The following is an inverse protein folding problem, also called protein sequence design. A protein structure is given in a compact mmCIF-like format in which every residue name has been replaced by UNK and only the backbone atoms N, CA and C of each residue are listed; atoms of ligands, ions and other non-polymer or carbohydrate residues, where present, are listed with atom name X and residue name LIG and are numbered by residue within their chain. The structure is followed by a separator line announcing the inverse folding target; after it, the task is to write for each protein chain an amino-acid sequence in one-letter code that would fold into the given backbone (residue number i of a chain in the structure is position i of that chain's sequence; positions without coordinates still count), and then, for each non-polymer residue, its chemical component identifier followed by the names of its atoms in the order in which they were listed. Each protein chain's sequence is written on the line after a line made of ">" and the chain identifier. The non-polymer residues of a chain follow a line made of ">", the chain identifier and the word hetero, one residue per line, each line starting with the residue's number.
data_IF_145578555158
#
_entry.id   IF_145578555158
#
_cell.length_a   1.000
_cell.length_b   1.000
_cell.length_c   1.000
_cell.angle_alpha   90.00
_cell.angle_beta   90.00
_cell.angle_gamma   90.00
#
_symmetry.space_group_name_H-M   'P 1'
#
loop_
_entity.id
_entity.type
_entity.pdbx_description
1 polymer ?
#
# COMPACT_ATOMS: atom_id res chain seq x y z
N UNK A 1 7.07 5.31 7.19
CA UNK A 1 5.87 5.20 7.61
C UNK A 1 5.18 3.87 6.60
N UNK A 2 5.37 3.30 5.47
CA UNK A 2 4.31 2.20 5.05
C UNK A 2 5.10 0.70 6.15
N UNK A 3 6.44 0.65 6.47
CA UNK A 3 6.68 -0.06 7.39
C UNK A 3 5.95 0.15 8.78
N UNK A 4 5.98 1.07 9.32
CA UNK A 4 5.29 1.07 10.44
C UNK A 4 3.72 0.83 10.41
N UNK A 5 3.18 0.66 9.33
CA UNK A 5 1.57 0.93 9.25
C UNK A 5 1.23 -0.52 9.69
N UNK A 6 2.66 -1.26 9.77
CA UNK A 6 2.12 -3.04 10.41
C UNK A 6 2.02 -3.41 11.91
N UNK A 7 2.94 -2.68 12.55
CA UNK A 7 3.05 -2.85 13.52
C UNK A 7 3.20 -1.14 14.48
N UNK A 8 2.59 -0.12 14.06
CA UNK A 8 3.50 1.07 14.96
C UNK A 8 2.08 1.47 15.59
N UNK A 9 2.24 2.26 16.75
CA UNK A 9 1.29 2.88 17.65
C UNK A 9 1.21 4.09 17.46
N UNK A 10 0.19 4.70 18.22
CA UNK A 10 -0.20 6.15 18.21
C UNK A 10 0.62 6.72 19.47
N UNK A 11 1.39 7.53 18.45
CA UNK A 11 2.56 8.34 19.48
C UNK A 11 4.04 8.05 18.68
N UNK A 12 4.17 7.12 18.15
CA UNK A 12 5.10 6.68 17.12
C UNK A 12 5.50 7.31 15.97
N UNK A 13 6.74 7.78 16.09
CA UNK A 13 7.54 8.84 14.50
C UNK A 13 8.35 8.34 13.71
N UNK A 14 8.19 8.88 12.63
CA UNK A 14 9.05 8.43 11.24
C UNK A 14 9.53 9.90 10.98
N UNK A 15 10.76 10.22 11.21
CA UNK A 15 11.60 11.94 10.66
C UNK A 15 10.35 12.51 11.69
N UNK A 16 9.68 13.39 11.02
CA UNK A 16 9.09 14.60 11.47
C UNK A 16 7.44 14.42 11.85
N UNK A 17 7.22 13.13 11.27
CA UNK A 17 5.58 12.69 11.24
C UNK A 17 5.28 11.85 12.48
N UNK A 18 4.89 11.90 13.33
CA UNK A 18 3.66 11.05 14.50
C UNK A 18 2.60 10.36 14.01
N UNK A 19 2.42 9.34 14.49
CA UNK A 19 1.02 8.46 14.02
C UNK A 19 0.18 8.80 15.42
N UNK A 20 -1.06 9.53 14.63
CA UNK A 20 -2.07 10.39 15.42
C UNK A 20 -3.58 9.12 15.67
N UNK A 21 -3.15 8.56 14.64
CA UNK A 21 -4.72 7.52 14.53
C UNK A 21 -3.78 6.46 13.72
N UNK A 22 -5.07 5.07 14.05
CA UNK A 22 -4.96 4.00 13.91
C UNK A 22 -6.61 3.32 13.40
N UNK A 23 -6.60 3.06 12.09
CA UNK A 23 -7.69 2.31 11.86
C UNK A 23 -7.69 0.75 11.93
N UNK A 24 -8.47 -0.28 12.04
CA UNK A 24 -8.36 -1.23 12.01
C UNK A 24 -9.71 -2.16 12.44
N UNK A 25 -10.35 -3.45 11.64
CA UNK A 25 -11.44 -3.24 11.05
C UNK A 25 -11.53 -5.03 11.29
N UNK A 26 -12.57 -5.59 11.08
CA UNK A 26 -13.02 -7.17 11.13
C UNK A 26 -12.64 -7.56 9.57
N UNK A 27 -12.20 -7.00 8.84
CA UNK A 27 -11.53 -7.26 6.98
C UNK A 27 -10.04 -7.50 7.23
N UNK A 28 -9.18 -6.90 8.21
CA UNK A 28 -8.17 -7.01 8.66
C UNK A 28 -7.38 -5.92 8.06
N UNK A 29 -8.31 -5.10 7.39
CA UNK A 29 -7.64 -3.80 7.29
C UNK A 29 -6.98 -3.03 8.39
N UNK A 30 -5.32 -2.62 7.90
CA UNK A 30 -5.07 -1.89 8.82
C UNK A 30 -4.89 -0.70 8.55
N UNK A 31 -4.61 0.57 8.82
CA UNK A 31 -4.36 1.98 8.52
C UNK A 31 -3.58 3.16 9.69
N UNK A 32 -2.45 3.46 9.56
CA UNK A 32 -1.69 4.70 10.24
C UNK A 32 -2.08 5.90 9.73
N UNK A 33 -2.90 6.68 10.16
CA UNK A 33 -2.62 8.04 9.63
C UNK A 33 -1.32 8.82 10.70
N UNK A 34 -0.19 9.26 9.61
CA UNK A 34 0.55 10.00 10.22
C UNK A 34 1.04 11.48 9.98
N UNK A 35 1.10 12.08 11.01
CA UNK A 35 0.85 13.91 11.13
C UNK A 35 2.12 14.59 11.31
N UNK A 36 2.54 15.57 10.80
CA UNK A 36 3.77 16.28 10.89
C UNK A 36 3.44 17.32 11.66
N UNK A 37 4.46 18.35 12.12
CA UNK A 37 4.31 19.71 13.06
C UNK A 37 3.71 20.54 12.15
N UNK A 38 3.59 20.28 11.26
CA UNK A 38 2.73 21.66 10.18
C UNK A 38 1.46 21.20 9.23
N UNK A 39 0.33 20.01 10.04
CA UNK A 39 -0.67 19.17 9.95
C UNK A 39 -0.35 18.24 7.97
N UNK A 40 0.85 18.33 7.49
CA UNK A 40 0.08 17.37 6.64
C UNK A 40 -0.18 15.92 6.96
N UNK A 41 -0.28 15.38 6.09
CA UNK A 41 -0.92 13.90 6.79
C UNK A 41 -0.87 13.16 5.48
N UNK A 42 -0.14 11.46 5.84
CA UNK A 42 0.18 10.90 5.21
C UNK A 42 -0.95 9.54 5.81
N UNK A 43 -1.48 8.60 4.98
CA UNK A 43 -2.17 7.61 5.39
C UNK A 43 -1.51 6.27 4.90
N UNK A 44 -1.13 5.64 6.01
CA UNK A 44 -0.32 4.25 5.43
C UNK A 44 -0.83 2.96 5.87
N UNK A 45 -1.43 2.04 4.56
CA UNK A 45 -1.96 1.20 4.68
C UNK A 45 -0.98 0.17 4.88
N UNK A 46 -1.08 -0.94 6.09
CA UNK A 46 -0.51 -2.44 5.80
C UNK A 46 -1.08 -3.25 4.68
N UNK A 47 -0.02 -4.04 4.53
CA UNK A 47 -0.56 -5.36 3.72
C UNK A 47 -0.74 -6.39 4.72
N UNK A 48 -1.03 -7.50 4.29
CA UNK A 48 -1.31 -8.60 5.34
C UNK A 48 0.12 -9.36 5.84
N UNK A 49 -0.36 -9.54 7.37
CA UNK A 49 1.67 -9.91 8.16
C UNK A 49 1.13 -11.35 7.67
N UNK A 50 2.43 -11.84 6.94
CA UNK A 50 2.68 -13.03 6.67
C UNK A 50 3.96 -13.53 7.24
N UNK A 51 3.88 -14.77 7.99
CA UNK A 51 5.15 -15.30 8.59
C UNK A 51 5.55 -15.99 7.38
N UNK A 52 5.15 -16.19 6.86
CA UNK A 52 5.90 -17.34 5.63
C UNK A 52 5.28 -16.85 3.84
N UNK A 53 6.28 -17.09 3.31
CA UNK A 53 6.25 -16.88 1.84
C UNK A 53 5.39 -17.55 1.13
N UNK A 54 5.25 -19.03 1.39
CA UNK A 54 3.88 -20.19 1.07
C UNK A 54 2.45 -19.77 0.98
N UNK A 55 2.55 -19.47 2.38
CA UNK A 55 1.38 -19.08 2.89
C UNK A 55 0.50 -18.00 1.98
N UNK A 56 1.41 -16.94 1.81
CA UNK A 56 1.28 -15.54 1.15
C UNK A 56 0.86 -15.87 -0.22
N UNK A 57 1.74 -16.55 -1.33
CA UNK A 57 1.27 -16.92 -2.55
C UNK A 57 -0.51 -17.60 -2.64
N UNK A 58 -0.52 -18.66 -1.90
CA UNK A 58 -1.71 -19.11 -1.35
C UNK A 58 -2.75 -18.16 -1.11
N UNK A 59 -2.51 -17.81 -0.24
CA UNK A 59 -3.42 -16.94 0.39
C UNK A 59 -4.50 -15.75 -0.81
N UNK A 60 -3.22 -15.47 -1.61
CA UNK A 60 -3.33 -13.92 -2.39
C UNK A 60 -4.19 -14.65 -3.71
N UNK A 61 -3.70 -15.68 -4.24
CA UNK A 61 -4.13 -16.37 -5.70
C UNK A 61 -5.85 -17.02 -4.71
N UNK A 62 -6.12 -17.08 -3.66
CA UNK A 62 -7.52 -17.69 -2.98
C UNK A 62 -8.10 -16.37 -2.29
N UNK A 63 -7.30 -15.41 -2.26
CA UNK A 63 -8.05 -14.29 -1.41
C UNK A 63 -8.75 -13.09 -2.10
N UNK A 64 -8.76 -13.54 -3.23
CA UNK A 64 -9.52 -12.45 -4.26
C UNK A 64 -11.26 -11.90 -3.80
N UNK A 65 -11.99 -12.51 -3.18
CA UNK A 65 -12.97 -12.49 -2.13
C UNK A 65 -13.03 -11.96 -1.19
N UNK A 66 -12.32 -11.71 0.21
CA UNK A 66 -11.55 -11.14 1.33
C UNK A 66 -11.41 -9.37 0.71
N UNK A 67 -10.24 -9.80 -0.30
CA UNK A 67 -9.48 -8.25 -0.59
C UNK A 67 -10.75 -7.36 -1.38
N UNK A 68 -11.82 -7.77 -1.93
CA UNK A 68 -12.74 -6.01 -2.16
C UNK A 68 -13.48 -5.96 -0.90
N UNK A 69 -13.27 -6.39 0.21
CA UNK A 69 -14.03 -5.88 1.53
C UNK A 69 -12.99 -4.81 1.73
N UNK A 70 -11.89 -5.14 2.17
CA UNK A 70 -10.81 -4.58 2.63
C UNK A 70 -10.30 -3.34 1.41
N UNK A 71 -10.40 -2.80 0.12
CA UNK A 71 -10.70 -2.09 -0.26
C UNK A 71 -11.43 -1.54 -0.75
N UNK A 72 -12.99 -1.44 -0.20
CA UNK A 72 -13.84 -0.98 0.25
C UNK A 72 -13.92 -0.13 1.37
N UNK A 73 -13.28 -0.67 2.32
CA UNK A 73 -13.21 0.13 4.08
C UNK A 73 -11.77 0.95 3.45
N UNK A 74 -10.27 0.24 2.90
CA UNK A 74 -9.48 1.37 2.16
C UNK A 74 -10.26 2.31 2.14
N UNK A 75 -11.30 2.67 1.22
CA UNK A 75 -11.49 3.65 -0.03
C UNK A 75 -12.44 4.53 1.02
N UNK A 76 -13.29 3.82 1.79
CA UNK A 76 -14.16 4.84 2.98
C UNK A 76 -13.45 5.43 3.89
N UNK A 77 -12.14 4.42 4.20
CA UNK A 77 -11.58 5.76 5.14
C UNK A 77 -10.75 6.77 4.62
N UNK A 78 -10.18 6.63 3.35
CA UNK A 78 -9.43 7.68 2.92
C UNK A 78 -10.65 8.81 2.43
N UNK A 79 -11.75 8.59 2.35
CA UNK A 79 -12.71 9.31 1.88
C UNK A 79 -12.73 10.49 3.05
N UNK A 80 -12.59 9.98 4.29
CA UNK A 80 -12.53 10.98 5.21
C UNK A 80 -11.61 11.98 5.30
N UNK A 81 -10.85 11.43 4.39
CA UNK A 81 -9.00 12.48 4.84
C UNK A 81 -8.64 13.50 3.89
N UNK A 82 -9.72 12.64 2.47
CA UNK A 82 -9.95 13.67 1.32
C UNK A 82 -8.25 13.59 0.56
N UNK A 83 -8.25 14.33 -0.40
CA UNK A 83 -6.94 14.29 -0.95
C UNK A 83 -5.25 14.54 -0.39
N UNK A 84 -5.01 13.59 -0.01
CA UNK A 84 -3.86 13.48 0.86
C UNK A 84 -2.27 12.63 0.52
N UNK A 85 -1.42 12.23 1.14
CA UNK A 85 -0.69 11.33 0.26
C UNK A 85 -1.04 9.76 0.98
N UNK A 86 -1.25 8.64 0.49
CA UNK A 86 -1.41 7.43 0.75
C UNK A 86 0.07 6.64 0.56
N UNK A 87 0.57 6.00 1.24
CA UNK A 87 1.40 4.86 1.19
C UNK A 87 1.38 3.47 1.63
N UNK A 88 1.52 2.78 0.91
CA UNK A 88 1.53 0.96 1.37
C UNK A 88 2.70 -0.06 0.85
N UNK A 89 2.91 -0.98 1.22
CA UNK A 89 3.99 -1.96 0.90
C UNK A 89 2.78 -3.20 0.54
N UNK A 90 3.01 -4.42 -0.16
CA UNK A 90 2.32 -5.17 -0.91
C UNK A 90 0.79 -4.85 -1.16
N UNK A 91 -0.01 -5.71 -0.46
CA UNK A 91 -1.46 -5.26 -0.52
C UNK A 91 -1.80 -4.06 0.22
N UNK A 92 -1.24 -3.89 1.23
CA UNK A 92 -1.40 -2.20 1.40
C UNK A 92 -0.89 -0.69 0.37
N UNK A 93 0.49 -1.79 -0.27
CA UNK A 93 0.60 -0.71 -1.16
C UNK A 93 -0.83 -0.56 -2.90
N UNK A 94 -1.38 -1.63 -2.98
CA UNK A 94 -2.84 -1.69 -3.27
C UNK A 94 -3.78 -0.94 -3.20
N UNK A 95 -3.75 -0.82 -1.62
CA UNK A 95 -5.21 -0.52 -0.95
C UNK A 95 -5.04 1.41 -1.14
N UNK A 96 -3.38 1.81 -0.79
CA UNK A 96 -2.92 2.83 -0.87
C UNK A 96 -3.47 3.27 -2.38
N UNK A 97 -2.80 2.59 -3.68
CA UNK A 97 -3.34 2.94 -4.92
C UNK A 97 -4.75 3.59 -5.12
N UNK A 98 -5.62 2.54 -4.62
CA UNK A 98 -7.16 2.56 -4.88
C UNK A 98 -7.37 4.01 -4.25
N UNK A 99 -7.19 4.12 -2.91
CA UNK A 99 -7.15 5.45 -1.67
C UNK A 99 -7.12 6.69 -2.62
N UNK A 100 -5.65 6.46 -3.40
CA UNK A 100 -4.84 7.81 -4.09
C UNK A 100 -6.20 8.08 -5.46
N UNK A 101 -6.79 7.25 -5.99
CA UNK A 101 -7.60 7.67 -7.33
C UNK A 101 -9.06 7.72 -7.33
N UNK A 102 -9.52 7.22 -5.88
CA UNK A 102 -10.56 7.51 -5.43
C UNK A 102 -10.65 9.35 -4.78
N UNK A 103 -9.63 9.26 -4.19
CA UNK A 103 -10.18 10.73 -3.67
C UNK A 103 -9.20 11.72 -4.44
N UNK A 104 -8.22 11.47 -5.60
CA UNK A 104 -7.39 12.40 -6.37
C UNK A 104 -6.10 12.75 -5.91
N UNK A 105 -5.77 11.88 -4.63
CA UNK A 105 -4.44 12.11 -4.03
C UNK A 105 -3.45 11.54 -4.31
N UNK A 106 -2.48 11.69 -3.32
CA UNK A 106 -0.81 11.01 -3.98
C UNK A 106 -0.74 9.78 -3.33
N UNK A 107 -0.14 8.98 -4.25
CA UNK A 107 0.46 7.25 -3.83
C UNK A 107 1.79 7.25 -4.36
N UNK A 108 2.42 6.76 -2.63
CA UNK A 108 3.73 6.38 -3.27
C UNK A 108 3.76 4.85 -2.29
N UNK A 109 3.64 4.24 -3.26
CA UNK A 109 3.50 2.72 -2.82
C UNK A 109 4.93 1.94 -3.45
N UNK A 110 5.28 0.70 -2.60
CA UNK A 110 5.94 -0.11 -2.60
C UNK A 110 5.56 -1.69 -2.91
N UNK A 111 6.43 -2.59 -3.89
CA UNK A 111 6.46 -3.75 -4.51
C UNK A 111 4.49 -3.91 -3.70
N UNK A 112 3.77 -2.86 -4.97
CA UNK A 112 2.31 -2.55 -4.85
C UNK A 112 1.72 -4.00 -5.31
N UNK A 113 0.30 -4.78 -4.91
CA UNK A 113 -0.31 -5.56 -5.80
C UNK A 113 -0.98 -4.29 -6.16
N UNK A 114 -1.21 -5.08 -7.93
CA UNK A 114 -2.05 -4.51 -8.41
C UNK A 114 -3.59 -4.46 -8.40
N UNK A 115 -4.07 -3.39 -8.56
CA UNK A 115 -5.64 -3.12 -8.63
C UNK A 115 -6.37 -3.96 -9.94
N UNK A 116 -7.52 -4.83 -9.79
CA UNK A 116 -8.15 -5.58 -10.83
C UNK A 116 -9.02 -4.22 -11.06
N UNK A 117 -9.32 -4.56 -12.56
CA UNK A 117 -10.32 -3.67 -13.07
C UNK A 117 -11.93 -3.37 -12.50
N UNK A 118 -12.41 -4.54 -11.60
CA UNK A 118 -13.66 -4.22 -11.10
C UNK A 118 -13.68 -3.22 -9.37
N UNK A 119 -12.45 -3.49 -9.15
CA UNK A 119 -11.97 -3.02 -7.97
C UNK A 119 -12.44 -1.15 -7.72
N UNK A 120 -12.24 -1.04 -9.27
CA UNK A 120 -12.12 0.79 -9.38
C UNK A 120 -13.40 0.87 -10.04
N UNK A 121 -14.36 0.15 -10.44
CA UNK A 121 -15.50 0.43 -11.20
C UNK A 121 -15.38 1.18 -12.24
N UNK A 122 -15.76 2.29 -12.73
CA UNK A 122 -15.81 3.26 -13.48
C UNK A 122 -15.00 4.21 -13.43
N UNK A 123 -13.97 4.43 -12.00
CA UNK A 123 -13.20 5.52 -11.76
C UNK A 123 -11.83 4.87 -12.88
N UNK A 124 -11.79 6.55 -13.42
CA UNK A 124 -10.75 6.63 -14.07
C UNK A 124 -9.11 6.70 -13.38
N UNK A 125 -8.39 5.63 -13.53
CA UNK A 125 -7.04 5.04 -13.13
C UNK A 125 -6.25 6.28 -13.06
N UNK A 126 -6.40 7.29 -13.84
CA UNK A 126 -5.38 8.91 -13.94
C UNK A 126 -5.83 9.80 -12.65
N UNK A 127 -6.82 9.55 -12.19
CA UNK A 127 -7.11 10.39 -11.17
C UNK A 127 -6.33 10.93 -10.26
N UNK A 128 -5.35 9.77 -9.69
CA UNK A 128 -4.28 9.79 -8.29
C UNK A 128 -2.67 10.24 -9.28
N UNK A 129 -2.24 10.82 -8.59
CA UNK A 129 -0.77 10.60 -8.77
C UNK A 129 -0.05 9.70 -8.16
N UNK A 130 0.24 8.50 -8.87
CA UNK A 130 0.93 7.19 -8.36
C UNK A 130 2.23 7.47 -8.44
N UNK A 131 3.21 6.60 -7.78
CA UNK A 131 4.45 6.04 -7.79
C UNK A 131 5.13 5.01 -7.06
N UNK A 132 4.95 4.06 -8.21
CA UNK A 132 5.49 3.08 -7.55
C UNK A 132 6.59 2.59 -7.94
N UNK A 133 7.48 2.60 -6.50
CA UNK A 133 9.06 1.29 -6.23
C UNK A 133 9.00 0.20 -6.26
N UNK A 134 9.48 -0.62 -6.91
CA UNK A 134 9.29 -1.98 -6.90
C UNK A 134 10.56 -2.83 -7.72
N UNK A 135 10.94 -3.80 -6.67
CA UNK A 135 12.30 -4.43 -7.66
C UNK A 135 11.95 -5.16 -8.67
N UNK A 136 13.09 -5.67 -9.47
CA UNK A 136 12.68 -6.66 -10.50
C UNK A 136 12.30 -7.82 -10.71
N UNK A 137 12.78 -8.44 -9.64
CA UNK A 137 12.18 -9.96 -8.88
C UNK A 137 11.46 -10.42 -8.03
N UNK A 138 10.80 -9.14 -7.86
CA UNK A 138 9.31 -9.60 -6.57
C UNK A 138 8.64 -10.21 -6.80
N UNK A 139 7.86 -10.98 -6.29
CA UNK A 139 7.03 -12.12 -6.51
C UNK A 139 5.46 -11.40 -6.89
N UNK A 140 5.32 -9.74 -6.43
CA UNK A 140 4.07 -9.45 -6.74
C UNK A 140 4.00 -8.99 -8.17
N UNK A 141 5.32 -8.87 -8.76
CA UNK A 141 5.21 -7.92 -9.73
C UNK A 141 5.21 -9.49 -10.50
N UNK A 142 5.64 -10.37 -10.48
CA UNK A 142 5.76 -11.82 -11.06
C UNK A 142 3.95 -11.91 -10.94
N UNK A 143 2.83 -11.82 -10.28
CA UNK A 143 1.60 -12.19 -10.02
C UNK A 143 0.89 -11.18 -10.92
N UNK A 144 1.29 -10.09 -10.57
CA UNK A 144 0.76 -8.61 -11.88
C UNK A 144 1.20 -9.17 -13.00
N UNK A 145 1.81 -9.96 -13.72
CA UNK A 145 1.90 -10.37 -14.88
C UNK A 145 1.04 -11.44 -15.39
N UNK A 146 0.41 -12.43 -14.52
CA UNK A 146 -0.17 -12.98 -14.60
C UNK A 146 -1.70 -13.30 -14.37
N UNK A 147 -1.92 -12.01 -13.73
CA UNK A 147 -3.01 -11.78 -13.53
C UNK A 147 -3.80 -10.43 -13.96
N UNK A 148 -5.13 -10.12 -14.64
CA UNK A 148 -5.32 -8.86 -14.89
C UNK A 148 -5.47 -7.74 -13.92
N UNK A 149 -4.14 -7.50 -13.11
CA UNK A 149 -4.28 -6.55 -12.71
C UNK A 149 -3.00 -5.92 -12.47
N UNK A 150 -2.96 -4.01 -12.41
CA UNK A 150 -1.55 -3.43 -12.45
C UNK A 150 -1.71 -2.48 -11.84
N UNK A 151 -0.17 -2.10 -11.13
CA UNK A 151 -0.23 -0.66 -10.62
C UNK A 151 -0.47 0.33 -11.58
N UNK A 152 -1.51 1.34 -11.48
CA UNK A 152 -1.39 2.78 -11.89
C UNK A 152 0.19 3.66 -11.18
N UNK A 153 0.52 4.48 -12.41
CA UNK A 153 1.05 5.81 -12.16
C UNK A 153 2.23 5.33 -12.77
N UNK A 154 3.47 6.03 -12.08
CA UNK A 154 4.77 6.34 -12.72
C UNK A 154 5.77 4.95 -12.35
N UNK A 155 5.88 4.54 -12.66
CA UNK A 155 6.68 3.00 -12.27
C UNK A 155 8.62 3.34 -12.21
N UNK A 156 9.15 2.86 -11.05
CA UNK A 156 10.36 3.28 -10.50
C UNK A 156 10.88 2.07 -10.22
N UNK A 157 11.57 1.25 -11.03
CA UNK A 157 12.54 -0.22 -10.90
C UNK A 157 13.86 0.07 -9.89
N UNK A 158 13.75 -0.46 -8.90
CA UNK A 158 14.95 -0.22 -8.14
C UNK A 158 15.87 -1.05 -7.99
N UNK A 159 16.38 -1.68 -9.27
CA UNK A 159 17.21 -2.99 -9.56
C UNK A 159 17.09 -4.10 -8.71
N UNK A 160 18.11 -4.67 -8.07
CA UNK A 160 17.94 -6.39 -7.85
C UNK A 160 17.97 -6.00 -5.84
N UNK A 161 16.71 -5.72 -5.48
CA UNK A 161 16.50 -6.03 -4.02
C UNK A 161 15.82 -7.13 -4.10
N UNK A 162 16.34 -8.18 -3.09
CA UNK A 162 15.97 -9.17 -2.52
C UNK A 162 14.50 -9.91 -3.04
N UNK A 163 14.01 -10.70 -1.63
CA UNK A 163 12.26 -10.82 -1.46
C UNK A 163 11.55 -9.49 -1.22
N UNK A 164 10.45 -9.93 -1.56
CA UNK A 164 9.08 -9.03 -1.66
C UNK A 164 8.83 -8.32 -0.11
N UNK A 165 9.99 -8.62 0.49
CA UNK A 165 10.35 -8.19 2.29
C UNK A 165 9.97 -6.74 2.23
N UNK A 166 9.97 -5.72 3.17
CA UNK A 166 10.05 -3.92 2.98
C UNK A 166 11.54 -3.81 3.68
N UNK A 167 12.25 -4.66 4.49
CA UNK A 167 13.29 -4.59 4.49
C UNK A 167 14.18 -4.63 3.35
N UNK A 168 14.06 -5.37 2.52
CA UNK A 168 14.42 -5.26 1.36
C UNK A 168 14.82 -4.35 0.38
N UNK A 169 13.27 -3.41 0.27
CA UNK A 169 12.87 -2.37 0.06
C UNK A 169 13.53 -0.92 0.30
N UNK A 170 13.95 -1.03 1.64
CA UNK A 170 14.56 -0.05 2.40
C UNK A 170 16.19 -0.39 2.01
N UNK A 171 16.65 -1.39 2.01
CA UNK A 171 18.17 -2.19 2.03
C UNK A 171 18.62 -0.83 0.29
N UNK A 172 17.20 -1.35 -0.61
CA UNK A 172 17.55 -0.60 -2.59
C UNK A 172 17.46 0.70 -2.37
N UNK A 173 16.71 1.49 -1.45
CA UNK A 173 16.61 2.86 -1.61
C UNK A 173 18.11 3.00 -0.86
N UNK A 174 18.89 2.41 0.11
CA UNK A 174 19.86 2.92 1.10
C UNK A 174 19.39 3.88 2.42
N UNK A 175 18.12 3.18 2.62
CA UNK A 175 17.64 4.47 3.76
C UNK A 175 17.08 2.93 5.02
N UNK A 176 16.91 3.40 6.04
CA UNK A 176 16.49 2.47 6.85
C UNK A 176 14.92 2.45 7.04
N UNK A 177 14.63 1.26 7.21
CA UNK A 177 13.36 1.30 7.63
C UNK A 177 12.72 1.92 9.03
#
# INVERSE_FOLDING_TARGET
>A
MSAKAYDGNVGDKVGNYEISKIHSDDTGLRAALFVDGSGNQVLAYAGTDFTSLSDWKANILQGMGIESAQYTNAIEVARSYGAITFTGHSLGGGLASAAAIYTGGTGVVFNAAGLHNNTLGDFNRSRGNITHYHSGYDAISAINAFTPTSVPGTQINMGHGGWHLMGDMCSAMRTSC
#
